data_IF_821098607299
#
_entry.id   IF_821098607299
#
_cell.length_a   1.000
_cell.length_b   1.000
_cell.length_c   1.000
_cell.angle_alpha   90.00
_cell.angle_beta   90.00
_cell.angle_gamma   90.00
#
_symmetry.space_group_name_H-M   'P 1'
#
loop_
_entity.id
_entity.type
_entity.pdbx_description
1 polymer ?
#
# COMPACT_ATOMS: atom_id res chain seq x y z
N UNK A 1 0.03 54.02 -32.34
CA UNK A 1 0.88 53.95 -31.55
C UNK A 1 0.71 52.85 -30.41
N UNK A 2 0.85 51.72 -30.11
CA UNK A 2 0.81 50.47 -29.48
C UNK A 2 1.75 50.97 -28.10
N UNK A 3 0.28 50.85 -26.90
CA UNK A 3 0.95 51.46 -25.86
C UNK A 3 0.95 49.96 -25.22
N UNK A 4 2.25 49.44 -24.75
CA UNK A 4 2.87 48.67 -24.12
C UNK A 4 2.34 48.80 -22.09
N UNK A 5 1.14 48.19 -22.14
CA UNK A 5 0.76 47.94 -20.99
C UNK A 5 1.80 47.17 -19.58
N UNK A 6 2.92 48.02 -18.90
CA UNK A 6 3.56 47.40 -18.35
C UNK A 6 3.06 46.44 -17.05
N UNK A 7 3.36 45.03 -16.58
CA UNK A 7 2.97 44.90 -15.04
C UNK A 7 3.01 45.27 -13.99
N UNK A 8 2.54 45.49 -13.09
CA UNK A 8 2.81 46.64 -11.50
C UNK A 8 2.93 45.37 -10.68
N UNK A 9 4.30 45.93 -10.41
CA UNK A 9 4.88 44.69 -9.10
C UNK A 9 3.76 44.46 -7.68
N UNK A 10 2.97 45.09 -7.34
CA UNK A 10 1.98 44.56 -6.85
C UNK A 10 0.85 43.46 -7.36
N UNK A 11 0.53 43.96 -8.88
CA UNK A 11 -0.44 42.85 -9.15
C UNK A 11 0.42 41.41 -9.62
N UNK A 12 1.86 41.46 -9.31
CA UNK A 12 2.48 40.19 -9.29
C UNK A 12 3.21 39.57 -7.85
N UNK A 13 2.74 40.55 -6.95
CA UNK A 13 2.69 40.20 -5.91
C UNK A 13 1.54 39.79 -4.98
N UNK A 14 0.30 40.17 -5.39
CA UNK A 14 -0.64 39.56 -5.70
C UNK A 14 -1.34 37.95 -5.80
N UNK A 15 -0.48 37.91 -7.13
CA UNK A 15 -0.56 36.61 -8.12
C UNK A 15 0.30 35.36 -7.11
N UNK A 16 1.47 35.67 -6.56
CA UNK A 16 2.73 34.65 -5.81
C UNK A 16 1.51 34.39 -4.48
N UNK A 17 0.94 35.43 -4.10
CA UNK A 17 0.08 35.32 -2.78
C UNK A 17 -0.72 34.16 -2.80
N UNK A 18 -1.82 34.50 -3.60
CA UNK A 18 -3.10 33.79 -4.11
C UNK A 18 -2.49 32.06 -4.06
N UNK A 19 -1.40 32.01 -5.26
CA UNK A 19 -1.00 30.76 -5.58
C UNK A 19 -0.24 29.99 -4.22
N UNK A 20 0.69 31.02 -3.38
CA UNK A 20 0.92 30.12 -2.20
C UNK A 20 -0.48 29.85 -1.39
N UNK A 21 -1.46 30.27 -1.33
CA UNK A 21 -2.07 29.88 -0.23
C UNK A 21 -2.61 28.51 -1.22
N UNK A 22 -3.30 28.50 -2.14
CA UNK A 22 -3.92 27.27 -2.75
C UNK A 22 -2.56 26.24 -3.00
N UNK A 23 -1.99 26.49 -3.38
CA UNK A 23 -0.86 24.72 -3.09
C UNK A 23 -0.89 24.51 -1.78
N UNK A 24 -0.50 24.71 -1.00
CA UNK A 24 -0.47 24.61 0.51
C UNK A 24 -1.79 23.70 0.53
N UNK A 25 -3.16 23.92 0.46
CA UNK A 25 -4.08 23.13 0.90
C UNK A 25 -4.27 22.10 0.00
N UNK A 26 -3.81 22.23 -1.59
CA UNK A 26 -3.56 21.40 -2.58
C UNK A 26 -2.77 20.15 -2.40
N UNK A 27 -1.51 20.77 -1.29
CA UNK A 27 -0.48 19.70 -0.92
C UNK A 27 -0.88 18.71 -0.23
N UNK A 28 -1.63 19.15 1.36
CA UNK A 28 -1.83 18.54 2.25
C UNK A 28 -2.88 17.42 1.52
N UNK A 29 -3.78 17.76 0.53
CA UNK A 29 -5.03 16.68 -0.13
C UNK A 29 -4.15 15.83 -0.81
N UNK A 30 -3.28 16.09 -1.84
CA UNK A 30 -2.54 15.30 -2.30
C UNK A 30 -1.33 14.26 -1.44
N UNK A 31 -1.18 14.90 -0.63
CA UNK A 31 -0.27 13.51 0.35
C UNK A 31 -1.25 12.59 1.14
N UNK A 32 -2.75 13.01 1.22
CA UNK A 32 -3.33 11.93 2.32
C UNK A 32 -3.61 11.05 0.67
N UNK A 33 -4.32 11.34 -0.60
CA UNK A 33 -4.47 10.49 -1.64
C UNK A 33 -3.25 9.58 -1.86
N UNK A 34 -2.23 10.01 -1.71
CA UNK A 34 -0.98 9.12 -2.17
C UNK A 34 -1.04 7.89 -1.13
N UNK A 35 -0.86 8.16 0.45
CA UNK A 35 -1.29 7.21 1.29
C UNK A 35 -2.48 6.34 1.22
N UNK A 36 -3.81 6.98 0.61
CA UNK A 36 -4.51 5.79 0.44
C UNK A 36 -4.64 4.76 -1.07
N UNK A 37 -4.39 5.78 -1.96
CA UNK A 37 -3.46 5.02 -2.91
C UNK A 37 -2.62 3.79 -2.72
N UNK A 38 -1.35 4.13 -1.79
CA UNK A 38 -0.66 3.11 -1.74
C UNK A 38 -0.88 2.03 -1.06
N UNK A 39 -1.79 2.62 0.54
CA UNK A 39 -2.94 0.93 0.83
C UNK A 39 -3.57 0.54 -0.34
N UNK A 40 -4.32 0.92 -1.47
CA UNK A 40 -4.97 0.49 -2.12
C UNK A 40 -3.98 -1.19 -2.96
N UNK A 41 -3.03 -0.57 -3.44
CA UNK A 41 -1.96 -1.29 -4.14
C UNK A 41 -1.38 -2.10 -3.39
N UNK A 42 -1.66 -2.30 -2.31
CA UNK A 42 -1.04 -2.99 -0.82
C UNK A 42 -2.13 -4.58 -0.90
N UNK A 43 -2.97 -3.84 -1.00
CA UNK A 43 -4.65 -4.89 -0.64
C UNK A 43 -4.55 -5.32 -2.16
N UNK A 44 -4.21 -4.91 -2.92
CA UNK A 44 -3.76 -6.11 -4.66
C UNK A 44 -2.80 -6.73 -4.93
N UNK A 45 -1.57 -6.20 -3.92
CA UNK A 45 -0.61 -6.75 -4.04
C UNK A 45 -0.99 -8.43 -3.11
N UNK A 46 -1.35 -7.96 -1.89
CA UNK A 46 -1.61 -9.24 -1.13
C UNK A 46 -2.95 -10.11 -1.58
N UNK A 47 -3.84 -9.54 -2.32
CA UNK A 47 -4.99 -10.52 -3.44
C UNK A 47 -4.67 -11.37 -4.25
N UNK A 48 -3.11 -10.54 -5.18
CA UNK A 48 -2.34 -11.86 -6.03
C UNK A 48 -1.62 -12.74 -5.22
N UNK A 49 -1.31 -12.93 -3.57
CA UNK A 49 -0.82 -13.69 -2.92
C UNK A 49 -1.57 -15.06 -2.95
N UNK A 50 -2.88 -14.26 -2.33
CA UNK A 50 -4.12 -14.97 -2.12
C UNK A 50 -4.67 -16.23 -3.23
N UNK A 51 -4.73 -15.47 -4.45
CA UNK A 51 -4.32 -15.98 -6.08
C UNK A 51 -3.73 -17.38 -6.02
N UNK A 52 -2.49 -16.71 -6.46
CA UNK A 52 -1.40 -17.77 -5.87
C UNK A 52 -1.05 -18.85 -4.89
N UNK A 53 -1.66 -18.63 -3.80
CA UNK A 53 -1.74 -19.59 -3.03
C UNK A 53 -2.91 -20.86 -3.18
N UNK A 54 -3.80 -20.35 -3.83
CA UNK A 54 -5.05 -21.19 -4.62
C UNK A 54 -3.90 -21.89 -5.33
N UNK A 55 -2.99 -21.54 -6.09
CA UNK A 55 -2.53 -22.50 -7.57
C UNK A 55 -1.78 -23.07 -7.13
N UNK A 56 -0.48 -22.86 -5.67
CA UNK A 56 0.46 -23.76 -4.86
C UNK A 56 -0.63 -24.93 -4.49
N UNK A 57 -1.11 -24.32 -3.77
CA UNK A 57 -2.00 -25.74 -2.91
C UNK A 57 -2.50 -26.84 -3.94
N UNK A 58 -3.21 -25.96 -5.26
CA UNK A 58 -3.68 -26.66 -6.01
C UNK A 58 -2.69 -28.03 -6.94
N UNK A 59 -1.48 -27.42 -6.67
CA UNK A 59 -0.46 -27.58 -7.41
C UNK A 59 0.07 -29.08 -6.49
N UNK A 60 0.40 -28.93 -5.10
CA UNK A 60 0.85 -29.62 -4.16
C UNK A 60 -0.09 -29.99 -2.78
N UNK A 61 -1.09 -29.75 -2.90
CA UNK A 61 -1.83 -29.87 -1.69
C UNK A 61 -1.02 -29.52 -0.39
N UNK A 62 -0.21 -28.49 -0.49
CA UNK A 62 0.17 -28.33 0.64
C UNK A 62 0.64 -26.62 0.39
N UNK A 63 0.33 -26.04 1.47
CA UNK A 63 1.36 -24.61 1.78
C UNK A 63 3.12 -24.58 2.26
N UNK A 64 3.27 -26.14 2.54
CA UNK A 64 4.94 -25.80 2.84
C UNK A 64 5.26 -25.19 1.82
N UNK A 65 6.53 -24.03 1.82
CA UNK A 65 7.68 -23.48 1.18
C UNK A 65 6.53 -22.60 0.24
N UNK A 66 5.12 -22.13 0.35
CA UNK A 66 4.19 -20.84 0.41
C UNK A 66 4.92 -19.73 -0.09
N UNK A 67 5.60 -19.12 1.21
CA UNK A 67 6.30 -17.86 1.33
C UNK A 67 7.77 -17.94 0.53
N UNK A 68 8.23 -19.38 0.28
CA UNK A 68 9.00 -18.72 -0.71
C UNK A 68 9.23 -18.89 -1.91
N UNK A 69 8.10 -19.29 -2.42
CA UNK A 69 7.51 -19.01 -4.02
C UNK A 69 8.14 -17.67 -4.61
N UNK A 70 8.62 -17.45 -5.67
CA UNK A 70 9.09 -16.62 -6.33
C UNK A 70 7.92 -15.36 -6.75
N UNK A 71 7.08 -15.86 -6.80
CA UNK A 71 5.87 -14.81 -7.32
C UNK A 71 5.28 -14.14 -6.27
N UNK A 72 5.60 -15.36 -4.78
CA UNK A 72 4.77 -14.26 -3.39
C UNK A 72 6.09 -13.41 -3.06
N UNK A 73 7.24 -14.06 -3.06
CA UNK A 73 8.07 -12.98 -2.74
C UNK A 73 8.05 -11.52 -3.36
N UNK A 74 7.75 -11.40 -5.28
CA UNK A 74 7.78 -10.12 -5.49
C UNK A 74 6.27 -9.19 -5.25
N UNK A 75 5.44 -10.31 -5.12
CA UNK A 75 4.03 -9.46 -4.61
C UNK A 75 4.40 -9.06 -3.08
N UNK A 76 5.06 -9.38 -2.05
CA UNK A 76 5.56 -8.91 -0.70
C UNK A 76 6.64 -8.05 -0.96
N UNK A 77 7.69 -7.44 -1.59
CA UNK A 77 8.27 -6.88 -1.88
C UNK A 77 7.60 -5.93 -2.57
N UNK A 78 6.72 -5.47 -3.54
CA UNK A 78 5.80 -4.54 -4.08
C UNK A 78 4.99 -4.25 -3.31
N UNK A 79 4.35 -4.99 -1.79
CA UNK A 79 3.73 -4.30 -1.07
C UNK A 79 4.64 -3.27 0.23
N UNK A 80 5.98 -3.92 0.26
CA UNK A 80 7.04 -3.23 1.30
C UNK A 80 7.50 -1.74 0.31
N UNK A 81 7.39 -2.21 -1.04
CA UNK A 81 7.69 -0.69 -1.77
C UNK A 81 6.81 0.45 -2.08
N UNK A 82 4.98 -0.24 -2.14
CA UNK A 82 4.26 0.57 -1.95
C UNK A 82 4.10 1.17 -0.50
N UNK A 83 4.45 0.82 0.59
CA UNK A 83 4.48 0.99 1.88
C UNK A 83 5.79 2.00 1.93
N UNK A 84 6.83 1.84 1.55
CA UNK A 84 7.56 2.93 1.56
C UNK A 84 8.11 2.82 2.90
N UNK A 85 8.27 2.01 3.86
CA UNK A 85 9.21 1.86 4.67
C UNK A 85 9.59 0.06 4.57
N UNK A 86 11.20 0.16 5.78
CA UNK A 86 11.27 -1.46 5.23
C UNK A 86 10.31 -2.47 6.32
N UNK A 87 9.39 -2.35 6.69
CA UNK A 87 8.43 -2.72 7.46
C UNK A 87 7.70 -3.95 6.37
N UNK A 88 8.57 -4.90 6.87
CA UNK A 88 8.16 -6.48 5.70
C UNK A 88 6.57 -6.87 5.35
N UNK A 89 6.21 -6.96 4.72
CA UNK A 89 5.10 -7.68 4.58
C UNK A 89 5.26 -9.46 5.00
N UNK A 90 4.65 -9.66 6.03
CA UNK A 90 4.87 -10.68 6.20
C UNK A 90 3.98 -12.01 5.48
N UNK A 91 4.70 -13.47 5.81
CA UNK A 91 4.18 -14.27 4.69
C UNK A 91 4.72 -15.25 5.85
N UNK A 92 3.19 -16.15 6.51
CA UNK A 92 3.77 -18.01 7.20
C UNK A 92 2.51 -18.25 6.60
N UNK A 93 3.04 -19.79 6.49
CA UNK A 93 2.62 -20.95 5.75
C UNK A 93 2.68 -22.54 6.57
N UNK A 94 2.08 -22.92 6.87
CA UNK A 94 2.52 -24.30 7.15
C UNK A 94 2.02 -25.73 6.12
N UNK A 95 1.18 -26.69 6.31
CA UNK A 95 1.22 -27.68 5.50
C UNK A 95 -0.17 -27.06 5.03
N UNK A 96 -1.08 -26.82 5.95
CA UNK A 96 -2.65 -26.42 5.60
C UNK A 96 -3.25 -24.86 6.00
N UNK A 97 -2.50 -24.34 6.22
CA UNK A 97 -2.97 -23.05 6.57
C UNK A 97 -1.79 -21.99 5.83
N UNK A 98 -1.96 -20.88 5.81
CA UNK A 98 -0.80 -19.54 6.03
C UNK A 98 -1.55 -18.48 5.45
N UNK A 99 -1.11 -17.26 6.07
CA UNK A 99 -1.68 -15.66 6.23
C UNK A 99 -0.45 -14.83 5.79
N UNK A 100 -0.94 -13.59 4.69
CA UNK A 100 0.02 -13.16 4.74
C UNK A 100 -0.65 -11.87 5.40
N UNK A 101 0.01 -10.50 5.81
CA UNK A 101 -0.16 -9.38 6.14
C UNK A 101 0.66 -8.22 5.30
N UNK A 102 0.31 -7.17 5.24
CA UNK A 102 1.29 -5.88 5.06
C UNK A 102 0.38 -4.88 5.74
N UNK A 103 1.38 -3.81 6.18
CA UNK A 103 1.17 -2.18 7.37
C UNK A 103 0.51 -1.92 6.02
N UNK A 104 -0.46 -0.80 6.76
CA UNK A 104 -0.51 0.50 5.87
C UNK A 104 0.14 1.51 6.07
N UNK A 105 0.14 2.41 5.12
CA UNK A 105 0.90 3.59 4.79
C UNK A 105 0.23 4.69 5.74
N UNK A 106 -1.50 5.23 5.09
CA UNK A 106 -2.37 6.33 6.51
C UNK A 106 -2.16 5.96 7.85
N UNK A 107 -2.16 4.35 8.24
CA UNK A 107 -1.90 4.08 9.62
C UNK A 107 -0.89 3.08 9.98
N UNK A 108 -0.24 3.53 10.57
CA UNK A 108 0.83 2.92 11.20
C UNK A 108 0.40 1.76 12.39
N UNK A 109 0.47 0.70 11.72
CA UNK A 109 -0.08 -0.19 12.97
C UNK A 109 -1.20 -1.26 12.81
N UNK A 110 -2.20 -0.95 11.81
CA UNK A 110 -3.09 -1.36 10.79
C UNK A 110 -2.55 -2.09 9.80
N UNK A 111 -2.77 -2.89 9.22
CA UNK A 111 -2.48 -4.23 8.70
C UNK A 111 -3.84 -4.63 7.43
N UNK A 112 -3.23 -4.91 6.25
CA UNK A 112 -4.20 -5.40 5.39
C UNK A 112 -3.40 -6.81 6.02
N UNK A 113 -4.89 -7.95 5.94
CA UNK A 113 -4.49 -9.61 6.24
C UNK A 113 -5.11 -10.08 5.56
N UNK A 114 -5.03 -11.34 4.74
CA UNK A 114 -5.35 -12.83 3.80
C UNK A 114 -4.78 -13.72 4.34
N UNK A 115 -5.69 -14.98 4.16
CA UNK A 115 -5.21 -16.17 4.58
C UNK A 115 -6.06 -17.30 3.94
N UNK A 116 -5.52 -18.32 3.77
CA UNK A 116 -6.35 -19.94 3.81
C UNK A 116 -7.59 -20.14 4.00
N UNK A 117 -8.50 -19.49 5.16
CA UNK A 117 -9.84 -19.47 4.60
C UNK A 117 -10.62 -18.23 3.85
N UNK A 118 -10.10 -17.63 3.10
CA UNK A 118 -10.30 -16.22 2.28
C UNK A 118 -10.91 -15.11 3.05
N UNK A 119 -10.64 -14.87 4.25
CA UNK A 119 -10.18 -13.66 4.75
C UNK A 119 -9.01 -12.80 3.59
N UNK A 120 -10.13 -11.66 3.54
CA UNK A 120 -8.96 -10.34 3.32
C UNK A 120 -9.43 -9.15 3.75
N UNK A 121 -9.21 -8.67 5.29
CA UNK A 121 -9.89 -7.75 5.68
C UNK A 121 -8.31 -7.15 6.79
N UNK A 122 -8.91 -5.98 7.09
CA UNK A 122 -7.94 -5.16 7.90
C UNK A 122 -8.03 -5.13 9.55
N UNK A 123 -6.62 -5.51 10.10
CA UNK A 123 -6.41 -6.34 11.59
C UNK A 123 -5.38 -5.03 12.18
N UNK A 124 -5.70 -4.84 13.56
CA UNK A 124 -4.44 -3.91 14.10
C UNK A 124 -3.66 -4.42 15.22
N UNK A 125 -2.66 -4.17 15.05
CA UNK A 125 -1.26 -4.66 16.15
C UNK A 125 -0.96 -5.80 15.60
N UNK A 126 -0.94 -6.76 15.16
CA UNK A 126 -0.95 -8.14 15.32
C UNK A 126 -0.33 -8.76 13.98
N UNK A 127 0.86 -8.43 13.45
CA UNK A 127 1.01 -8.56 11.77
C UNK A 127 2.11 -9.89 11.57
N UNK A 128 2.65 -10.04 12.91
CA UNK A 128 3.86 -11.36 12.55
C UNK A 128 3.85 -13.12 12.66
N UNK A 129 3.90 -13.60 11.62
CA UNK A 129 3.78 -14.83 11.68
C UNK A 129 2.67 -16.19 11.87
N UNK A 130 1.49 -15.18 12.02
CA UNK A 130 0.48 -16.09 12.07
C UNK A 130 0.22 -16.85 10.59
N UNK A 131 -0.69 -17.59 10.81
CA UNK A 131 -1.30 -18.50 9.57
C UNK A 131 -2.97 -18.57 9.81
N UNK A 132 -3.71 -17.62 10.44
CA UNK A 132 -4.66 -17.07 10.10
C UNK A 132 -4.84 -15.61 10.24
N UNK A 133 -5.76 -15.22 9.65
CA UNK A 133 -6.26 -13.76 10.32
C UNK A 133 -7.33 -13.49 11.34
N UNK A 134 -6.82 -12.74 12.39
CA UNK A 134 -7.25 -12.86 13.36
C UNK A 134 -8.58 -12.40 13.44
#
# INVERSE_FOLDING_TARGET
>A
MNRSKGFTLIELLVVIAIIGILSAVVLASLNTARSKGNDAAIQSDLSTIQTQAEIFYSAGNTYTGLCADTTIERARAAADAANGTTVAAFCSANATAYAATAQFVANTGDYWCVDSTGNSKRITGTASAITVCP
#
